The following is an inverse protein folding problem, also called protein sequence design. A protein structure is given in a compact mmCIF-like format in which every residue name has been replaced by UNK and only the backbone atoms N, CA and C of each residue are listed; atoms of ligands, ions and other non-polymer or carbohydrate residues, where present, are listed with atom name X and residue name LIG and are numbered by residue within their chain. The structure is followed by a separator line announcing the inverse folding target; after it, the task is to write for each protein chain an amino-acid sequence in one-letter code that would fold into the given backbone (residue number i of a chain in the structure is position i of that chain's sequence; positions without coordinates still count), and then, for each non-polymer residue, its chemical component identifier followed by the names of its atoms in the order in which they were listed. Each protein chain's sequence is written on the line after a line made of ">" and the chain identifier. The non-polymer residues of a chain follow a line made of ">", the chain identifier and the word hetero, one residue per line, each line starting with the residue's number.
data_IF_994490189678
#
_entry.id   IF_994490189678
#
_cell.length_a   1.000
_cell.length_b   1.000
_cell.length_c   1.000
_cell.angle_alpha   90.00
_cell.angle_beta   90.00
_cell.angle_gamma   90.00
#
_symmetry.space_group_name_H-M   'P 1'
#
loop_
_entity.id
_entity.type
_entity.pdbx_description
1 polymer ?
#
# COMPACT_ATOMS: atom_id res chain seq x y z
N UNK A 1 -13.05 -13.50 8.78
CA UNK A 1 -11.88 -12.85 9.73
C UNK A 1 -11.54 -11.28 8.86
N UNK A 2 -10.90 -10.61 9.19
CA UNK A 2 -10.80 -9.19 8.74
C UNK A 2 -10.10 -9.57 7.42
N UNK A 3 -9.15 -10.33 7.03
CA UNK A 3 -8.93 -11.07 5.71
C UNK A 3 -9.96 -11.41 4.33
N UNK A 4 -10.68 -11.38 4.59
CA UNK A 4 -11.95 -11.89 3.60
C UNK A 4 -12.36 -10.34 3.47
N UNK A 5 -12.33 -9.08 4.11
CA UNK A 5 -12.66 -8.12 3.87
C UNK A 5 -11.68 -6.84 2.95
N UNK A 6 -11.42 -7.50 1.83
CA UNK A 6 -9.99 -6.10 1.26
C UNK A 6 -10.82 -5.36 1.46
N UNK A 7 -9.61 -3.61 1.84
CA UNK A 7 -9.90 -2.82 1.87
C UNK A 7 -9.77 -1.94 -0.14
N UNK A 8 -8.41 -2.51 -0.30
CA UNK A 8 -8.12 -2.42 -1.58
C UNK A 8 -7.85 -3.50 -2.20
N UNK A 9 -7.67 -4.12 -3.22
CA UNK A 9 -6.78 -5.47 -4.24
C UNK A 9 -5.81 -6.29 -3.30
N UNK A 10 -5.83 -7.08 -2.82
CA UNK A 10 -4.78 -7.63 -2.20
C UNK A 10 -4.83 -7.45 -0.64
N UNK A 11 -5.13 -6.46 -0.05
CA UNK A 11 -5.34 -6.01 1.73
C UNK A 11 -6.06 -5.92 2.31
N UNK A 12 -6.16 -5.85 3.84
CA UNK A 12 -7.07 -5.42 4.36
C UNK A 12 -6.31 -4.89 4.91
N UNK A 13 -7.54 -4.13 6.02
CA UNK A 13 -6.98 -3.20 6.29
C UNK A 13 -6.93 -3.93 8.62
N UNK A 14 -6.10 -4.36 8.89
CA UNK A 14 -5.88 -4.72 10.38
C UNK A 14 -6.43 -4.31 11.35
N UNK A 15 -7.19 -4.78 12.66
CA UNK A 15 -7.95 -4.03 13.49
C UNK A 15 -6.17 -3.48 14.33
N UNK A 16 -6.18 -2.47 14.97
CA UNK A 16 -5.57 -2.39 16.11
C UNK A 16 -4.10 -3.17 17.06
N UNK A 17 -5.20 -3.91 17.29
CA UNK A 17 -4.65 -5.31 18.23
C UNK A 17 -4.30 -6.05 17.02
N UNK A 18 -4.26 -6.73 16.07
CA UNK A 18 -3.50 -7.38 15.00
C UNK A 18 -2.38 -6.18 14.59
N UNK A 19 -2.22 -5.26 14.20
CA UNK A 19 -1.39 -3.92 13.96
C UNK A 19 -0.04 -4.25 14.81
N UNK A 20 -0.74 -4.28 16.12
CA UNK A 20 0.66 -4.09 17.39
C UNK A 20 1.54 -5.48 17.46
N UNK A 21 0.51 -6.81 17.57
CA UNK A 21 1.28 -7.98 17.51
C UNK A 21 2.12 -8.26 16.22
N UNK A 22 1.28 -7.86 14.86
CA UNK A 22 2.52 -7.38 13.39
C UNK A 22 3.49 -6.97 13.54
N UNK A 23 3.33 -5.90 14.13
CA UNK A 23 4.81 -4.63 14.85
C UNK A 23 5.73 -5.54 15.29
N UNK A 24 5.49 -6.24 16.64
CA UNK A 24 6.12 -6.81 17.71
C UNK A 24 6.68 -8.12 16.99
N UNK A 25 6.26 -8.73 16.20
CA UNK A 25 6.87 -9.64 14.98
C UNK A 25 7.90 -8.95 14.13
N UNK A 26 7.34 -7.60 13.26
CA UNK A 26 8.32 -7.56 12.13
C UNK A 26 9.53 -6.15 12.53
N UNK A 27 9.21 -5.93 13.81
CA UNK A 27 10.35 -5.47 13.99
C UNK A 27 11.91 -5.81 14.75
N UNK A 28 11.30 -7.50 14.90
CA UNK A 28 12.47 -7.73 14.72
C UNK A 28 13.44 -8.88 13.45
N UNK A 29 12.31 -8.28 12.10
CA UNK A 29 13.60 -8.61 11.31
C UNK A 29 14.25 -8.18 10.85
N UNK A 30 15.58 -8.46 9.75
CA UNK A 30 16.18 -7.29 9.27
C UNK A 30 15.57 -6.83 7.90
N UNK A 31 15.84 -5.69 7.90
CA UNK A 31 14.98 -4.97 6.69
C UNK A 31 14.04 -4.04 7.18
N UNK A 32 13.57 -4.17 8.42
CA UNK A 32 12.51 -3.89 8.63
C UNK A 32 12.64 -2.56 10.15
N UNK A 33 12.16 -1.25 9.59
CA UNK A 33 12.33 -0.22 10.55
C UNK A 33 11.50 -0.11 12.05
N UNK A 34 12.56 -0.11 12.98
CA UNK A 34 11.34 0.22 13.88
C UNK A 34 10.08 1.49 13.95
N UNK A 35 10.66 2.28 13.41
CA UNK A 35 9.58 3.46 12.93
C UNK A 35 8.44 3.05 12.28
N UNK A 36 8.49 1.77 11.24
CA UNK A 36 7.49 1.51 10.69
C UNK A 36 6.31 0.58 11.42
N UNK A 37 5.09 1.24 11.16
CA UNK A 37 3.75 0.83 11.57
C UNK A 37 3.14 0.24 10.98
N UNK A 38 2.64 -1.00 10.69
CA UNK A 38 1.94 -2.05 9.70
C UNK A 38 0.46 -1.63 10.18
N UNK A 39 -0.05 -1.44 9.11
CA UNK A 39 -1.85 -0.64 9.06
C UNK A 39 -2.41 -1.24 8.05
N UNK A 40 -1.84 -2.22 6.88
CA UNK A 40 -2.93 -2.88 5.57
C UNK A 40 -1.29 -4.47 5.95
N UNK A 41 -2.41 -5.50 5.49
CA UNK A 41 -1.65 -7.08 5.21
C UNK A 41 -2.08 -7.71 4.07
N UNK A 42 -1.58 -8.49 3.62
CA UNK A 42 -1.84 -9.27 2.53
C UNK A 42 -2.28 -10.17 3.12
N UNK A 43 -1.82 -10.91 4.14
CA UNK A 43 -2.15 -12.20 4.94
C UNK A 43 -0.86 -13.12 3.65
N UNK A 44 -0.05 -12.63 2.92
CA UNK A 44 0.79 -13.05 2.81
C UNK A 44 2.48 -13.01 2.62
N UNK A 45 1.99 -12.14 3.44
CA UNK A 45 3.73 -11.25 4.21
C UNK A 45 4.15 -9.34 3.59
N UNK A 46 3.24 -9.57 2.65
CA UNK A 46 3.19 -8.26 2.18
C UNK A 46 2.21 -7.04 2.75
N UNK A 47 3.14 -6.03 3.06
CA UNK A 47 2.39 -5.02 4.22
C UNK A 47 2.38 -3.34 3.67
N UNK A 48 1.48 -2.53 4.17
CA UNK A 48 1.61 -1.08 4.01
C UNK A 48 1.82 -1.03 5.27
N UNK A 49 2.81 0.15 5.49
CA UNK A 49 3.14 1.06 6.65
C UNK A 49 3.36 2.29 6.56
N UNK A 50 2.89 2.80 8.15
CA UNK A 50 3.37 3.99 8.48
C UNK A 50 4.38 4.59 8.84
N UNK A 51 5.20 5.08 8.57
CA UNK A 51 6.52 5.88 8.99
C UNK A 51 6.25 6.61 10.00
N UNK A 52 6.51 6.34 11.21
CA UNK A 52 6.08 7.12 12.33
C UNK A 52 7.16 8.10 12.99
N UNK A 53 8.96 7.52 12.11
CA UNK A 53 9.57 8.68 13.07
C UNK A 53 9.64 10.52 12.51
N UNK A 54 9.83 11.11 12.81
CA UNK A 54 9.69 12.42 12.18
C UNK A 54 10.52 13.17 11.29
N UNK A 55 11.15 12.25 11.03
CA UNK A 55 11.63 12.01 9.74
C UNK A 55 10.95 12.03 8.15
N UNK A 56 10.20 10.73 8.44
CA UNK A 56 9.47 10.18 7.81
C UNK A 56 7.85 10.67 7.50
N UNK A 57 7.30 11.35 8.73
CA UNK A 57 6.11 12.56 8.18
C UNK A 57 4.98 11.65 7.74
N UNK A 58 4.74 10.26 8.61
CA UNK A 58 3.86 9.53 8.11
C UNK A 58 3.56 9.01 6.70
N UNK A 59 4.45 9.08 5.90
CA UNK A 59 4.82 8.52 4.55
C UNK A 59 4.27 7.26 4.90
N UNK A 60 3.67 6.52 3.50
CA UNK A 60 3.17 5.25 3.66
C UNK A 60 4.06 4.25 2.62
N UNK A 61 4.67 3.24 3.15
CA UNK A 61 5.46 2.01 2.60
C UNK A 61 5.21 1.07 2.26
N UNK A 62 5.09 0.34 1.01
CA UNK A 62 5.14 -0.68 0.76
C UNK A 62 6.17 -1.92 1.12
N UNK A 63 6.05 -2.91 1.69
CA UNK A 63 6.55 -4.16 2.31
C UNK A 63 6.16 -5.02 1.65
N UNK A 64 7.37 -5.32 0.55
CA UNK A 64 6.95 -6.82 -0.48
C UNK A 64 7.68 -8.04 -0.21
N UNK A 65 7.23 -8.97 0.22
CA UNK A 65 8.38 -10.20 0.47
C UNK A 65 9.26 -10.60 -0.33
N UNK A 66 8.98 -10.73 -1.56
CA UNK A 66 10.08 -10.35 -2.70
C UNK A 66 10.64 -9.55 -3.12
N UNK A 67 10.33 -8.02 -2.38
CA UNK A 67 11.24 -6.85 -2.55
C UNK A 67 12.52 -6.73 -1.23
N UNK A 68 13.41 -6.54 -2.03
CA UNK A 68 14.55 -6.70 -0.62
C UNK A 68 14.37 -4.82 -0.34
N UNK A 69 13.72 -3.86 -0.63
CA UNK A 69 13.70 -2.33 0.42
C UNK A 69 12.03 -2.56 0.20
N UNK A 70 11.47 -1.86 0.97
CA UNK A 70 10.42 -1.28 1.47
C UNK A 70 10.55 0.40 0.67
N UNK A 71 9.13 0.80 -0.25
CA UNK A 71 10.01 2.08 -0.96
C UNK A 71 7.80 3.08 -0.34
N UNK A 72 8.39 4.23 -0.43
CA UNK A 72 7.71 5.04 -0.09
C UNK A 72 6.28 4.86 -1.47
N UNK A 73 5.04 4.88 -1.30
CA UNK A 73 4.58 4.70 -1.91
C UNK A 73 3.19 6.14 -2.14
N UNK A 74 3.05 6.40 -1.19
CA UNK A 74 2.29 7.65 -0.67
C UNK A 74 2.81 8.52 0.19
N UNK A 75 2.56 9.67 0.02
CA UNK A 75 3.49 11.15 1.14
C UNK A 75 2.66 10.62 2.53
N UNK A 76 1.26 10.29 2.50
CA UNK A 76 0.26 10.19 3.79
C UNK A 76 -0.73 9.27 3.84
N UNK A 77 -0.83 9.15 4.93
CA UNK A 77 -2.07 7.85 4.65
C UNK A 77 -3.58 8.79 4.35
N UNK A 78 -3.72 10.43 4.49
CA UNK A 78 -4.27 11.09 3.52
C UNK A 78 -4.66 10.88 2.22
N UNK A 79 -3.05 11.32 1.31
CA UNK A 79 -3.14 10.80 -0.28
C UNK A 79 -3.52 9.96 -0.30
N UNK A 80 -2.87 8.37 0.20
CA UNK A 80 -3.58 7.15 0.13
C UNK A 80 -5.03 7.12 -0.16
N UNK A 81 -5.96 7.55 0.71
CA UNK A 81 -6.92 6.88 1.14
C UNK A 81 -8.00 8.23 -0.05
N UNK A 82 -7.06 9.35 -0.19
CA UNK A 82 -7.70 10.01 -1.65
C UNK A 82 -7.45 9.11 -3.01
N UNK A 83 -6.50 8.56 -2.60
CA UNK A 83 -5.88 7.72 -4.53
C UNK A 83 -6.92 6.85 -4.56
N UNK A 84 -6.91 5.87 -3.24
CA UNK A 84 -8.01 4.90 -3.15
C UNK A 84 -9.50 5.38 -3.86
N UNK A 85 -10.12 6.22 -2.86
CA UNK A 85 -11.10 6.94 -3.20
C UNK A 85 -11.49 7.00 -4.57
N UNK A 86 -10.97 8.06 -4.82
CA UNK A 86 -10.80 8.25 -6.75
C UNK A 86 -10.76 7.28 -7.72
N UNK A 87 -10.26 5.94 -7.14
CA UNK A 87 -9.97 4.82 -7.90
C UNK A 87 -11.26 3.99 -7.53
N UNK A 88 -11.94 4.06 -6.95
CA UNK A 88 -13.08 3.57 -6.44
C UNK A 88 -13.93 4.34 -7.10
N UNK A 89 -14.28 5.69 -7.24
CA UNK A 89 -15.36 6.67 -7.81
C UNK A 89 -15.62 6.55 -9.08
N UNK A 90 -13.93 6.38 -9.76
CA UNK A 90 -13.86 6.12 -11.45
C UNK A 90 -14.57 4.82 -12.08
N UNK A 91 -14.39 3.64 -10.81
CA UNK A 91 -14.55 2.27 -11.35
C UNK A 91 -13.20 1.55 -11.94
N UNK A 92 -12.26 2.04 -11.35
CA UNK A 92 -10.68 2.11 -11.96
C UNK A 92 -10.60 0.45 -10.44
N UNK A 93 -10.82 0.66 -9.56
CA UNK A 93 -11.29 -0.79 -8.34
C UNK A 93 -12.73 -1.01 -8.47
N UNK A 94 -13.12 -2.35 -8.95
CA UNK A 94 -13.59 -2.80 -9.42
C UNK A 94 -14.00 -4.47 -8.13
N UNK A 95 -15.18 -5.00 -8.90
CA UNK A 95 -15.49 -6.60 -8.51
C UNK A 95 -15.33 -7.50 -9.98
N UNK A 96 -14.34 -7.98 -9.60
CA UNK A 96 -14.17 -8.63 -10.99
C UNK A 96 -15.19 -9.86 -11.50
N UNK A 97 -15.04 -10.95 -12.32
CA UNK A 97 -16.12 -11.94 -12.76
C UNK A 97 -15.97 -13.17 -11.51
N UNK A 98 -14.73 -13.36 -11.06
CA UNK A 98 -14.63 -14.48 -9.78
C UNK A 98 -15.07 -13.39 -8.55
N UNK A 99 -15.44 -12.40 -8.43
CA UNK A 99 -16.43 -12.06 -7.10
C UNK A 99 -14.96 -11.24 -6.28
N UNK A 100 -13.78 -10.93 -6.63
CA UNK A 100 -12.75 -10.58 -5.87
C UNK A 100 -12.67 -9.08 -6.45
N UNK A 101 -11.77 -8.24 -5.39
CA UNK A 101 -11.96 -6.70 -6.08
C UNK A 101 -10.50 -6.87 -6.76
N UNK A 102 -10.70 -5.96 -7.74
CA UNK A 102 -9.47 -6.03 -8.66
C UNK A 102 -9.38 -4.79 -9.05
N UNK A 103 -8.38 -4.26 -10.10
CA UNK A 103 -8.14 -2.89 -10.58
C UNK A 103 -7.54 -2.84 -11.48
N UNK A 104 -7.21 -1.65 -12.29
CA UNK A 104 -6.14 -1.33 -13.47
C UNK A 104 -6.02 -0.24 -12.72
N UNK A 105 -4.26 -1.15 -12.60
CA UNK A 105 -2.98 -0.74 -11.77
C UNK A 105 -2.54 0.48 -12.28
N UNK A 106 -2.26 0.45 -13.77
CA UNK A 106 -1.98 1.77 -14.38
C UNK A 106 -2.62 2.86 -14.06
N UNK A 107 -4.33 2.74 -14.22
CA UNK A 107 -4.86 4.37 -14.10
C UNK A 107 -4.42 4.37 -12.41
N UNK A 108 -4.35 3.35 -11.46
CA UNK A 108 -4.41 3.56 -10.73
C UNK A 108 -3.04 4.35 -10.33
N UNK A 109 -1.72 3.92 -10.86
CA UNK A 109 -0.54 4.79 -10.70
C UNK A 109 -0.85 6.15 -11.22
N UNK A 110 -1.65 6.61 -12.42
CA UNK A 110 -1.75 7.66 -12.78
C UNK A 110 -2.33 8.54 -11.67
N UNK A 111 -3.43 7.90 -10.88
CA UNK A 111 -3.98 9.00 -10.08
C UNK A 111 -2.78 9.26 -8.68
N UNK A 112 -2.17 7.77 -8.63
CA UNK A 112 -1.10 8.32 -7.51
C UNK A 112 -0.07 8.98 -7.52
N UNK A 113 0.57 8.96 -8.90
CA UNK A 113 1.10 9.85 -8.86
C UNK A 113 0.82 11.73 -9.23
N UNK A 114 -0.49 11.30 -9.43
CA UNK A 114 -0.58 12.81 -10.15
C UNK A 114 -1.21 13.57 -8.10
N UNK A 115 -1.34 12.40 -7.53
CA UNK A 115 -1.02 13.09 -6.30
C UNK A 115 -0.32 13.13 -5.01
N UNK A 116 0.97 12.17 -5.46
CA UNK A 116 2.47 12.19 -5.12
C UNK A 116 3.45 12.27 -5.88
N UNK A 117 3.52 13.56 -6.82
CA UNK A 117 4.19 13.48 -7.87
C UNK A 117 5.60 13.59 -7.62
N UNK A 118 6.16 14.01 -6.79
CA UNK A 118 7.44 13.44 -5.94
C UNK A 118 8.16 11.99 -5.70
N UNK A 119 6.94 11.48 -5.68
CA UNK A 119 7.30 10.31 -5.86
C UNK A 119 7.93 9.24 -6.90
N UNK A 120 8.97 8.54 -6.76
CA UNK A 120 9.70 8.19 -8.03
C UNK A 120 8.41 6.56 -8.54
N UNK A 121 8.13 6.22 -7.31
CA UNK A 121 7.61 4.63 -7.75
C UNK A 121 6.27 4.76 -8.62
N UNK A 122 5.65 5.71 -8.98
CA UNK A 122 4.25 5.62 -9.85
C UNK A 122 5.19 5.76 -11.10
N UNK A 123 5.84 6.84 -11.18
CA UNK A 123 6.26 7.20 -12.74
C UNK A 123 7.70 6.41 -12.83
N UNK A 124 8.30 5.26 -12.40
CA UNK A 124 8.42 4.09 -13.26
C UNK A 124 7.80 3.12 -13.29
N UNK A 125 6.59 3.05 -12.34
CA UNK A 125 5.92 1.98 -12.78
C UNK A 125 4.75 2.50 -14.20
N UNK A 126 4.55 3.52 -14.13
CA UNK A 126 3.66 3.78 -15.85
C UNK A 126 5.01 3.90 -16.63
N UNK A 127 6.49 4.12 -16.85
CA UNK A 127 7.40 4.01 -17.76
C UNK A 127 7.70 2.42 -18.11
N UNK A 128 7.92 1.84 -17.13
CA UNK A 128 7.96 0.06 -17.58
C UNK A 128 6.56 -0.20 -18.05
N UNK A 129 5.42 -0.38 -17.44
CA UNK A 129 3.77 -0.51 -18.30
C UNK A 129 4.05 -0.09 -19.96
N UNK A 130 4.25 1.29 -19.93
CA UNK A 130 4.64 1.92 -21.58
C UNK A 130 5.47 1.44 -22.47
N UNK A 131 6.32 0.37 -22.16
CA UNK A 131 7.17 -0.27 -23.05
C UNK A 131 6.90 -1.53 -23.31
N UNK A 132 5.55 -2.14 -22.93
CA UNK A 132 4.61 -3.26 -23.09
C UNK A 132 3.55 -2.98 -23.70
#
# INVERSE_FOLDING_TARGET
>A
TLGELAFFPGFYLMSLEESIQTYMELKARNGWDKSWFPIFASGGGDFYAMNLASEGQGQILGFYVFEEEAQVEYRSLESMLTALKNCYEQGIIFRNEQGYLDMDYRKHAEIAHDINPDLKIWLEFLKETEEK
#
